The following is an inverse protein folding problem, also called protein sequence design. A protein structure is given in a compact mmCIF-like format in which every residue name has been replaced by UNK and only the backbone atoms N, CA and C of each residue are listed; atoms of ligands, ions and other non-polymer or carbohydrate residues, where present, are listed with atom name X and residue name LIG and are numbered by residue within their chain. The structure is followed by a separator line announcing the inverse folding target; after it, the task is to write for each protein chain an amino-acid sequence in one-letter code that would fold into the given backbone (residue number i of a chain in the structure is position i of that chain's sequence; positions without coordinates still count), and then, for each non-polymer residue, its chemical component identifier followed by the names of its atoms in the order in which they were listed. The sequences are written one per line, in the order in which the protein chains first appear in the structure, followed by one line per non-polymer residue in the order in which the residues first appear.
data_IF_787553184271
#
_entry.id   IF_787553184271
#
_cell.length_a   1.000
_cell.length_b   1.000
_cell.length_c   1.000
_cell.angle_alpha   90.00
_cell.angle_beta   90.00
_cell.angle_gamma   90.00
#
_symmetry.space_group_name_H-M   'P 1'
#
loop_
_entity.id
_entity.type
_entity.pdbx_description
1 polymer ?
#
# COMPACT_ATOMS: atom_id res chain seq x y z
N UNK A 1 -13.04 20.45 -26.78
CA UNK A 1 -12.21 21.63 -25.87
C UNK A 1 -12.53 21.22 -24.53
N UNK A 2 -11.93 20.61 -23.63
CA UNK A 2 -12.10 20.32 -21.72
C UNK A 2 -11.97 21.61 -21.29
N UNK A 3 -12.10 22.22 -20.71
CA UNK A 3 -11.78 23.45 -19.50
C UNK A 3 -11.27 23.15 -18.78
N UNK A 4 -9.83 23.97 -18.86
CA UNK A 4 -9.24 23.73 -17.99
C UNK A 4 -9.61 24.02 -16.44
N UNK A 5 -9.60 23.29 -15.49
CA UNK A 5 -10.14 23.75 -14.14
C UNK A 5 -8.38 24.34 -13.47
N UNK A 6 -8.43 25.72 -13.62
CA UNK A 6 -7.62 26.60 -12.69
C UNK A 6 -7.63 26.15 -11.06
N UNK A 7 -6.20 25.62 -11.40
CA UNK A 7 -5.65 24.96 -9.63
C UNK A 7 -5.04 26.10 -8.94
N UNK A 8 -5.10 25.99 -7.67
CA UNK A 8 -4.67 27.07 -6.90
C UNK A 8 -3.50 26.71 -6.67
N UNK A 9 -2.62 27.49 -6.60
CA UNK A 9 -1.14 27.33 -6.20
C UNK A 9 -1.04 28.19 -5.06
N UNK A 10 -0.34 27.02 -4.00
CA UNK A 10 -0.02 27.75 -2.29
C UNK A 10 0.96 27.27 -1.61
N UNK A 11 1.41 28.31 -1.49
CA UNK A 11 2.71 27.58 -0.36
C UNK A 11 2.95 27.15 0.62
N UNK A 12 3.12 26.18 1.21
CA UNK A 12 3.28 25.63 2.33
C UNK A 12 4.34 26.20 3.05
N UNK A 13 3.99 26.80 4.48
CA UNK A 13 4.74 27.48 5.42
C UNK A 13 4.89 26.69 6.63
N UNK A 14 5.73 27.16 7.75
CA UNK A 14 6.00 26.37 8.95
C UNK A 14 4.67 26.64 9.46
N UNK A 15 4.11 27.37 9.60
CA UNK A 15 2.39 27.83 10.13
C UNK A 15 1.63 26.67 10.12
N UNK A 16 1.42 26.10 8.63
CA UNK A 16 0.78 25.42 7.98
C UNK A 16 0.70 24.04 8.38
N UNK A 17 2.37 23.56 8.44
CA UNK A 17 3.07 22.03 9.12
C UNK A 17 2.23 22.24 10.74
N UNK A 18 2.13 23.65 11.45
CA UNK A 18 2.13 23.48 13.06
C UNK A 18 0.79 23.19 13.30
N UNK A 19 -0.31 23.48 11.83
CA UNK A 19 -1.50 23.45 12.50
C UNK A 19 -1.84 22.12 12.34
N UNK A 20 -1.42 21.34 11.24
CA UNK A 20 -1.74 20.28 10.74
C UNK A 20 -1.21 18.98 11.81
N UNK A 21 -0.43 19.31 13.09
CA UNK A 21 0.22 18.59 14.37
C UNK A 21 -0.99 17.82 14.79
N UNK A 22 -1.06 16.56 14.87
CA UNK A 22 -2.03 15.64 15.61
C UNK A 22 -1.44 16.45 17.19
N UNK A 23 -2.69 16.92 18.11
CA UNK A 23 -2.54 16.88 19.73
C UNK A 23 -2.49 15.13 20.37
N UNK A 24 -1.39 14.91 20.91
CA UNK A 24 -1.53 14.08 21.60
C UNK A 24 -2.17 14.28 22.89
N UNK A 25 -3.69 13.18 23.00
CA UNK A 25 -3.67 13.31 24.70
C UNK A 25 -2.53 12.18 25.98
N UNK A 26 -2.55 12.72 27.06
CA UNK A 26 -1.54 12.43 27.95
C UNK A 26 -2.23 10.55 28.33
N UNK A 27 -3.53 10.11 27.90
CA UNK A 27 -3.93 9.55 27.99
C UNK A 27 -3.90 7.96 27.35
N UNK A 28 -3.58 9.03 25.81
CA UNK A 28 -3.68 7.96 24.50
C UNK A 28 -2.89 6.87 23.89
N UNK A 29 -3.39 5.46 24.26
CA UNK A 29 -2.69 3.89 24.06
C UNK A 29 -2.40 3.97 22.66
N UNK A 30 -1.36 3.25 22.08
CA UNK A 30 -0.28 2.75 21.14
C UNK A 30 -1.60 3.04 20.10
N UNK A 31 -2.58 2.35 20.08
CA UNK A 31 -3.79 2.22 18.82
C UNK A 31 -4.58 3.55 18.77
N UNK A 32 -4.78 4.26 19.91
CA UNK A 32 -5.42 5.44 19.77
C UNK A 32 -4.86 6.40 19.62
N UNK A 33 -3.23 6.74 19.49
CA UNK A 33 -2.43 7.40 18.28
C UNK A 33 -2.64 7.32 16.94
N UNK A 34 -3.16 6.12 16.65
CA UNK A 34 -3.13 5.59 15.14
C UNK A 34 -1.86 4.29 14.95
N UNK A 35 -2.37 3.41 14.14
CA UNK A 35 -1.29 2.50 13.79
C UNK A 35 -1.61 2.77 11.81
N UNK A 36 0.29 2.15 11.79
CA UNK A 36 0.77 2.38 9.91
C UNK A 36 1.05 0.72 9.68
N UNK A 37 0.62 0.30 8.88
CA UNK A 37 1.24 -1.24 8.01
C UNK A 37 2.68 -0.63 6.82
N UNK A 38 3.11 -0.89 6.83
CA UNK A 38 3.87 -0.95 5.72
C UNK A 38 4.13 -2.27 4.64
N UNK A 39 3.65 -2.36 3.69
CA UNK A 39 4.05 -3.79 2.84
C UNK A 39 4.62 -3.31 1.43
N UNK A 40 5.53 -3.85 1.60
CA UNK A 40 7.09 -3.97 1.16
C UNK A 40 8.05 -4.77 1.37
N UNK A 41 9.43 -4.66 0.76
CA UNK A 41 10.71 -5.81 0.53
C UNK A 41 10.88 -6.15 -0.14
N UNK A 42 11.85 -6.56 -0.99
CA UNK A 42 11.82 -7.65 -1.94
C UNK A 42 13.44 -7.93 -2.01
N UNK A 43 13.77 -9.32 -2.50
CA UNK A 43 15.07 -9.54 -2.12
C UNK A 43 15.91 -8.27 -3.18
N UNK A 44 17.18 -7.98 -2.38
CA UNK A 44 17.88 -6.57 -2.80
C UNK A 44 17.13 -5.08 -2.27
N UNK A 45 16.01 -4.46 -1.74
CA UNK A 45 15.47 -3.86 -1.44
C UNK A 45 14.62 -3.66 0.18
N UNK A 46 15.33 -4.74 0.56
CA UNK A 46 15.26 -4.43 2.26
C UNK A 46 15.20 -3.58 3.27
N UNK A 47 16.01 -2.74 2.33
CA UNK A 47 16.42 -1.40 3.77
C UNK A 47 14.87 -0.10 3.03
N UNK A 48 14.20 -0.47 1.96
CA UNK A 48 13.31 0.34 1.41
C UNK A 48 11.80 0.32 2.76
N UNK A 49 11.56 -0.62 3.13
CA UNK A 49 10.41 -0.60 4.11
C UNK A 49 11.14 -0.48 5.37
N UNK A 50 12.33 -0.61 5.87
CA UNK A 50 12.75 -0.49 7.04
C UNK A 50 13.29 0.80 7.27
N UNK A 51 13.61 1.91 5.89
CA UNK A 51 13.27 3.42 6.28
C UNK A 51 12.00 4.21 6.36
N UNK A 52 11.07 3.52 6.16
CA UNK A 52 9.80 3.46 5.79
C UNK A 52 8.66 3.71 7.24
N UNK A 53 9.69 2.44 7.83
CA UNK A 53 8.64 2.43 9.47
C UNK A 53 9.61 3.27 10.46
N UNK A 54 11.23 3.57 10.47
CA UNK A 54 12.24 4.14 11.27
C UNK A 54 11.02 5.72 10.44
N UNK A 55 10.71 6.04 9.86
CA UNK A 55 10.29 7.87 9.57
C UNK A 55 8.78 7.71 10.20
N UNK A 56 8.02 6.80 10.23
CA UNK A 56 6.67 6.43 10.21
C UNK A 56 6.51 6.45 12.32
N UNK A 57 8.01 5.48 12.89
CA UNK A 57 7.88 5.78 14.62
C UNK A 57 8.47 7.13 14.37
N UNK A 58 9.43 7.97 14.12
CA UNK A 58 9.79 9.39 14.29
C UNK A 58 9.23 10.38 13.91
N UNK A 59 8.01 10.27 13.17
CA UNK A 59 6.93 11.00 12.80
C UNK A 59 5.68 11.10 14.33
N UNK A 60 6.10 9.26 15.06
CA UNK A 60 5.00 9.70 16.15
C UNK A 60 3.65 8.90 16.19
N UNK A 61 3.97 7.58 15.28
CA UNK A 61 3.42 6.33 14.59
C UNK A 61 3.29 5.86 16.06
N UNK A 62 2.09 5.46 16.72
CA UNK A 62 1.72 4.59 17.93
C UNK A 62 1.80 2.79 17.59
N UNK A 63 1.77 2.75 16.75
CA UNK A 63 2.62 1.40 16.27
C UNK A 63 2.89 1.45 14.72
N UNK A 64 3.95 0.31 14.46
CA UNK A 64 4.29 0.26 12.92
C UNK A 64 4.31 -1.36 12.75
N UNK A 65 3.67 -1.87 11.67
CA UNK A 65 3.58 -3.03 11.49
C UNK A 65 4.96 -3.04 10.10
N UNK A 66 5.08 -4.10 9.79
CA UNK A 66 5.86 -4.55 8.35
C UNK A 66 5.67 -5.48 7.82
N UNK A 67 5.17 -5.75 6.76
CA UNK A 67 4.75 -6.88 5.98
C UNK A 67 5.99 -6.85 5.23
N UNK A 68 6.44 -7.88 5.32
CA UNK A 68 8.27 -8.61 4.35
C UNK A 68 8.19 -9.59 4.10
N UNK A 69 8.93 -9.89 3.16
CA UNK A 69 9.08 -11.29 2.87
C UNK A 69 9.62 -11.73 4.03
N UNK A 70 8.88 -13.18 4.64
CA UNK A 70 9.61 -14.22 5.84
C UNK A 70 11.30 -14.02 5.58
N UNK A 71 11.33 -14.37 4.67
CA UNK A 71 13.21 -14.39 4.47
C UNK A 71 13.94 -13.53 4.80
N UNK A 72 13.40 -12.26 4.70
CA UNK A 72 13.91 -10.51 5.28
C UNK A 72 13.25 -10.40 6.49
N UNK A 73 12.60 -10.74 7.49
CA UNK A 73 12.41 -10.68 8.42
C UNK A 73 13.28 -10.74 9.52
N UNK A 74 14.18 -11.36 9.78
CA UNK A 74 15.74 -11.45 10.44
C UNK A 74 16.77 -10.24 10.51
N UNK A 75 16.43 -9.65 9.26
CA UNK A 75 17.67 -8.69 8.56
C UNK A 75 16.53 -7.46 8.59
N UNK A 76 15.40 -7.20 8.68
CA UNK A 76 14.72 -5.59 9.00
C UNK A 76 14.38 -5.84 10.53
N UNK A 77 14.30 -7.02 11.52
CA UNK A 77 14.22 -7.04 12.59
C UNK A 77 15.69 -6.21 13.20
N UNK A 78 16.87 -6.00 12.85
CA UNK A 78 17.78 -5.99 13.01
C UNK A 78 18.14 -4.37 12.90
N UNK A 79 17.46 -4.05 12.06
CA UNK A 79 17.33 -2.47 11.65
C UNK A 79 15.94 -1.84 12.33
N UNK A 80 15.22 -2.27 12.53
CA UNK A 80 13.86 -1.70 13.03
C UNK A 80 13.59 -2.51 13.94
N UNK A 81 13.88 -2.72 14.95
CA UNK A 81 13.51 -3.79 16.24
C UNK A 81 12.15 -3.58 17.14
N UNK A 82 11.53 -1.91 16.81
CA UNK A 82 10.25 -1.56 17.49
C UNK A 82 9.21 -2.40 16.74
N UNK A 83 9.35 -2.27 15.58
CA UNK A 83 8.27 -2.44 14.65
C UNK A 83 7.73 -3.98 14.77
N UNK A 84 6.79 -4.48 14.55
CA UNK A 84 5.67 -5.23 14.68
C UNK A 84 5.67 -6.07 13.23
N UNK A 85 6.45 -7.29 12.85
CA UNK A 85 6.46 -8.17 11.33
C UNK A 85 5.54 -9.22 11.22
N UNK A 86 5.34 -9.12 10.37
CA UNK A 86 3.86 -9.87 9.26
C UNK A 86 4.73 -10.40 8.62
N UNK A 87 5.57 -11.55 8.96
CA UNK A 87 6.25 -12.28 7.78
C UNK A 87 5.49 -12.70 6.23
N UNK A 88 5.34 -12.08 5.58
CA UNK A 88 4.86 -12.89 4.20
C UNK A 88 5.22 -14.08 3.36
N UNK A 89 4.49 -14.70 3.14
CA UNK A 89 4.78 -16.12 2.62
C UNK A 89 5.81 -15.99 1.52
N UNK A 90 7.01 -16.13 1.41
CA UNK A 90 7.97 -16.22 0.48
C UNK A 90 7.91 -17.11 -1.13
N UNK A 91 6.75 -16.98 -1.50
CA UNK A 91 5.55 -17.15 -3.01
C UNK A 91 5.05 -16.77 -3.58
N UNK A 92 4.95 -16.98 -4.65
CA UNK A 92 4.40 -16.31 -6.06
C UNK A 92 3.10 -17.04 -6.30
N UNK A 93 2.71 -18.18 -5.35
CA UNK A 93 1.15 -19.05 -5.24
C UNK A 93 0.03 -17.77 -4.95
N UNK A 94 -0.69 -18.26 -5.79
CA UNK A 94 -2.42 -17.27 -5.12
C UNK A 94 -2.70 -17.93 -3.32
N UNK A 95 -2.19 -19.18 -3.24
CA UNK A 95 -2.13 -19.61 -2.18
C UNK A 95 -1.70 -18.26 -0.73
N UNK A 96 -0.47 -18.59 -1.39
CA UNK A 96 0.55 -17.33 -0.62
C UNK A 96 0.17 -16.27 -0.29
N UNK A 97 -0.33 -15.36 -1.54
CA UNK A 97 -0.79 -14.27 -2.07
C UNK A 97 -2.14 -14.03 -0.81
N UNK A 98 -3.41 -14.87 -0.47
CA UNK A 98 -4.39 -15.35 0.01
C UNK A 98 -3.81 -15.25 1.85
N UNK A 99 -2.94 -16.17 1.80
CA UNK A 99 -1.99 -15.83 3.42
C UNK A 99 -1.45 -14.62 3.86
N UNK A 100 -0.95 -14.22 2.83
CA UNK A 100 -0.44 -12.59 2.90
C UNK A 100 -1.65 -11.71 3.39
N UNK A 101 -2.67 -11.86 2.45
CA UNK A 101 -4.43 -10.87 2.73
C UNK A 101 -4.35 -11.72 3.88
N UNK A 102 -4.99 -12.31 4.65
CA UNK A 102 -5.36 -13.18 5.52
C UNK A 102 -4.28 -12.41 6.80
N UNK A 103 -3.27 -12.15 6.87
CA UNK A 103 -2.17 -11.90 7.84
C UNK A 103 -2.41 -10.64 7.88
N UNK A 104 -2.53 -9.63 6.47
CA UNK A 104 -2.31 -8.13 6.61
C UNK A 104 -3.52 -7.77 7.18
N UNK A 105 -5.09 -8.32 7.10
CA UNK A 105 -6.46 -7.37 6.70
C UNK A 105 -6.71 -6.96 8.07
N UNK A 106 -6.77 -8.47 9.08
CA UNK A 106 -6.52 -7.37 10.69
C UNK A 106 -5.85 -6.58 11.32
N UNK A 107 -4.80 -6.67 10.27
CA UNK A 107 -3.49 -5.10 11.00
C UNK A 107 -3.92 -3.79 10.16
N UNK A 108 -4.14 -4.03 9.31
CA UNK A 108 -5.15 -2.49 8.54
C UNK A 108 -6.25 -2.04 9.17
N UNK A 109 -7.34 -3.19 9.37
CA UNK A 109 -8.48 -2.77 10.11
C UNK A 109 -8.11 -1.97 11.22
N UNK A 110 -7.12 -2.53 12.11
CA UNK A 110 -6.80 -1.69 13.82
C UNK A 110 -5.96 -1.05 13.37
N UNK A 111 -5.01 -0.86 12.10
CA UNK A 111 -4.34 0.22 11.36
C UNK A 111 -5.55 1.50 11.10
N UNK A 112 -4.88 2.60 10.61
CA UNK A 112 -5.71 3.51 10.44
C UNK A 112 -5.39 3.71 8.94
N UNK A 113 -4.48 3.66 8.29
CA UNK A 113 -3.38 3.85 7.10
C UNK A 113 -2.41 2.60 6.89
N UNK A 114 -2.32 2.37 5.77
CA UNK A 114 -1.31 1.83 5.24
C UNK A 114 -0.37 2.80 4.10
N UNK A 115 0.89 1.97 4.14
CA UNK A 115 1.81 2.09 3.02
C UNK A 115 2.01 0.95 2.27
N UNK A 116 2.21 0.72 0.52
CA UNK A 116 2.68 -0.28 -0.53
C UNK A 116 3.12 0.85 -1.38
N UNK A 117 4.24 -0.51 -1.36
CA UNK A 117 5.26 0.14 -2.26
C UNK A 117 6.66 -0.02 -1.84
N UNK A 118 6.77 0.55 -0.97
CA UNK A 118 8.94 0.61 -0.47
C UNK A 118 9.34 -0.51 -1.06
N UNK A 119 9.76 -0.89 -2.38
CA UNK A 119 10.99 -2.06 -2.28
C UNK A 119 10.18 -2.97 -2.46
N UNK A 120 8.64 -3.43 -3.06
CA UNK A 120 8.29 -4.39 -3.50
C UNK A 120 8.60 -5.11 -4.79
N UNK A 121 9.57 -4.37 -5.10
CA UNK A 121 9.86 -5.04 -6.74
C UNK A 121 8.53 -5.31 -7.67
N UNK A 122 9.16 -5.24 -9.16
CA UNK A 122 8.08 -5.38 -10.15
C UNK A 122 7.94 -7.28 -10.62
N UNK A 123 7.98 -8.19 -9.89
CA UNK A 123 7.83 -9.21 -9.97
C UNK A 123 6.09 -9.53 -9.92
N UNK A 124 6.11 -10.90 -10.00
CA UNK A 124 5.01 -11.67 -10.50
C UNK A 124 4.17 -12.04 -8.79
N UNK A 125 5.50 -11.74 -7.72
CA UNK A 125 4.85 -11.95 -6.65
C UNK A 125 4.35 -10.59 -6.19
N UNK A 126 5.05 -9.62 -6.40
CA UNK A 126 4.58 -7.83 -6.32
C UNK A 126 3.23 -7.88 -6.97
N UNK A 127 3.29 -7.80 -8.16
CA UNK A 127 1.50 -8.34 -8.98
C UNK A 127 0.39 -8.97 -8.23
N UNK A 128 0.58 -9.92 -7.96
CA UNK A 128 -0.38 -11.05 -7.54
C UNK A 128 -0.74 -10.15 -5.97
N UNK A 129 0.03 -9.62 -4.99
CA UNK A 129 -0.35 -8.74 -4.22
C UNK A 129 -1.01 -7.97 -4.30
N UNK A 130 -0.27 -6.85 -4.87
CA UNK A 130 -0.90 -5.31 -5.72
C UNK A 130 -2.41 -5.80 -5.77
N UNK A 131 -2.67 -7.01 -6.45
CA UNK A 131 -4.08 -7.52 -7.02
C UNK A 131 -5.13 -7.41 -6.62
N UNK A 132 -4.58 -8.41 -5.45
CA UNK A 132 -5.57 -9.01 -4.23
C UNK A 132 -5.31 -7.89 -2.94
N UNK A 133 -4.61 -6.70 -2.79
CA UNK A 133 -4.56 -5.82 -2.08
C UNK A 133 -5.61 -4.87 -2.59
N UNK A 134 -5.81 -4.77 -3.79
CA UNK A 134 -6.82 -3.96 -4.62
C UNK A 134 -8.35 -4.47 -5.01
N UNK A 135 -8.26 -5.74 -4.79
CA UNK A 135 -9.35 -6.45 -4.45
C UNK A 135 -9.70 -7.20 -6.19
N UNK A 136 -8.98 -7.10 -7.08
CA UNK A 136 -8.11 -7.79 -8.37
C UNK A 136 -8.03 -9.26 -8.13
N UNK A 137 -7.76 -9.91 -6.82
CA UNK A 137 -7.24 -11.18 -7.14
C UNK A 137 -7.94 -12.48 -8.06
N UNK A 138 -6.85 -13.11 -8.61
CA UNK A 138 -7.46 -14.16 -9.70
C UNK A 138 -8.42 -14.94 -8.66
N UNK A 139 -9.27 -15.30 -9.20
CA UNK A 139 -9.96 -16.46 -7.85
C UNK A 139 -9.10 -17.35 -8.50
N UNK A 140 -8.88 -18.33 -7.96
CA UNK A 140 -8.41 -19.61 -7.57
C UNK A 140 -9.32 -20.47 -7.43
N UNK A 141 -10.15 -21.34 -9.14
CA UNK A 141 -10.77 -22.16 -8.93
C UNK A 141 -10.08 -23.59 -8.50
N UNK A 142 -10.33 -23.78 -7.59
CA UNK A 142 -9.98 -25.00 -6.35
C UNK A 142 -10.29 -26.09 -7.53
N UNK A 143 -9.46 -26.77 -7.91
CA UNK A 143 -9.42 -27.74 -9.02
C UNK A 143 -10.08 -29.10 -8.16
N UNK A 144 -11.25 -29.43 -7.88
CA UNK A 144 -11.34 -31.18 -7.55
C UNK A 144 -10.41 -31.86 -8.44
N UNK A 145 -9.71 -32.44 -7.50
CA UNK A 145 -9.48 -34.02 -7.41
C UNK A 145 -9.45 -34.73 -6.37
N UNK A 146 -10.85 -35.41 -6.78
CA UNK A 146 -11.81 -35.92 -5.93
C UNK A 146 -13.02 -36.59 -6.58
N UNK A 147 -12.77 -37.82 -7.14
CA UNK A 147 -14.08 -38.94 -7.35
C UNK A 147 -14.96 -39.13 -6.36
N UNK A 148 -16.17 -38.34 -6.39
CA UNK A 148 -17.14 -38.38 -5.40
C UNK A 148 -17.88 -37.94 -4.28
N UNK A 149 -17.74 -36.34 -4.39
CA UNK A 149 -18.83 -35.82 -3.19
C UNK A 149 -19.71 -34.08 -3.70
N UNK A 150 -20.30 -34.09 -4.66
CA UNK A 150 -20.99 -33.15 -4.96
C UNK A 150 -21.02 -32.07 -3.32
N UNK A 151 -20.17 -31.37 -2.93
CA UNK A 151 -20.69 -29.98 -1.85
C UNK A 151 -20.75 -28.88 -3.38
N UNK A 152 -21.93 -28.68 -2.61
CA UNK A 152 -22.00 -26.88 -3.51
C UNK A 152 -21.23 -26.00 -3.30
N UNK A 153 -20.26 -25.89 -4.15
CA UNK A 153 -19.20 -24.44 -4.05
C UNK A 153 -20.19 -23.66 -3.70
N UNK A 154 -20.10 -22.52 -2.41
CA UNK A 154 -20.27 -21.52 -2.34
C UNK A 154 -19.05 -20.65 -2.61
N UNK A 155 -19.14 -19.76 -4.07
CA UNK A 155 -18.35 -18.81 -4.35
C UNK A 155 -18.63 -17.82 -2.94
N UNK A 156 -16.97 -17.58 -2.57
CA UNK A 156 -16.84 -16.41 -2.09
C UNK A 156 -17.62 -15.32 -2.37
N UNK A 157 -17.60 -14.70 -1.63
CA UNK A 157 -18.53 -13.14 -1.74
C UNK A 157 -17.27 -12.81 -2.27
N UNK A 158 -17.44 -11.56 -3.47
CA UNK A 158 -16.19 -10.83 -3.10
C UNK A 158 -15.42 -9.90 -2.05
N UNK A 159 -14.44 -10.37 -1.29
CA UNK A 159 -13.45 -10.09 -0.43
C UNK A 159 -13.63 -8.47 -0.31
N UNK A 160 -13.69 -7.45 0.76
CA UNK A 160 -13.77 -6.00 0.37
C UNK A 160 -12.22 -5.88 0.07
N UNK A 161 -12.01 -4.90 -0.84
CA UNK A 161 -10.28 -4.92 -1.30
C UNK A 161 -10.05 -3.77 -0.05
N UNK A 162 -8.47 -4.13 0.83
CA UNK A 162 -7.76 -3.64 1.54
C UNK A 162 -7.46 -2.22 1.16
N UNK A 163 -6.95 -1.76 0.02
CA UNK A 163 -6.74 -0.41 -1.04
C UNK A 163 -8.18 0.07 -1.92
N UNK A 164 -8.48 1.19 -1.23
CA UNK A 164 -9.99 1.27 -1.99
C UNK A 164 -11.02 1.07 -1.20
N UNK A 165 -11.41 0.43 0.39
CA UNK A 165 -12.35 0.35 1.19
C UNK A 165 -11.84 1.57 2.19
N UNK A 166 -12.22 1.69 3.36
CA UNK A 166 -12.55 2.42 4.61
C UNK A 166 -11.16 3.02 5.14
N UNK A 167 -9.92 2.30 4.50
CA UNK A 167 -8.06 2.41 4.64
C UNK A 167 -7.77 3.72 3.89
N UNK A 168 -7.27 4.31 4.13
CA UNK A 168 -6.32 5.56 3.92
C UNK A 168 -5.24 4.61 3.61
N UNK A 169 -4.39 4.72 2.36
CA UNK A 169 -3.54 4.16 1.60
C UNK A 169 -2.23 5.35 1.13
N UNK A 170 -1.25 4.89 1.07
CA UNK A 170 -0.25 5.77 0.81
C UNK A 170 0.42 4.44 0.12
N UNK A 171 0.52 4.91 -1.96
CA UNK A 171 1.10 4.07 -2.61
C UNK A 171 2.48 4.85 -3.37
N UNK A 172 3.25 4.11 -3.55
CA UNK A 172 4.62 4.42 -3.54
C UNK A 172 5.43 3.68 -4.43
N UNK A 173 6.69 3.83 -4.91
CA UNK A 173 7.56 3.32 -5.70
C UNK A 173 7.11 2.25 -6.22
N UNK A 174 7.38 0.83 -6.38
CA UNK A 174 7.04 -0.02 -7.48
C UNK A 174 5.74 0.09 -7.27
N UNK A 175 4.87 0.44 -6.61
CA UNK A 175 3.36 0.23 -6.70
C UNK A 175 2.67 1.12 -7.26
N UNK A 176 3.41 2.11 -7.70
CA UNK A 176 3.03 3.47 -8.70
C UNK A 176 3.33 2.99 -10.00
N UNK A 177 4.34 2.38 -10.30
CA UNK A 177 4.44 1.52 -11.46
C UNK A 177 3.41 0.69 -11.86
N UNK A 178 3.08 -0.43 -10.57
CA UNK A 178 2.13 -1.34 -11.17
C UNK A 178 0.56 -0.58 -11.37
N UNK A 179 0.47 0.50 -10.82
CA UNK A 179 -0.49 1.29 -11.07
C UNK A 179 -0.62 1.84 -12.59
N UNK A 180 0.58 2.31 -12.93
CA UNK A 180 0.48 2.72 -14.31
C UNK A 180 0.26 2.03 -14.95
N UNK A 181 -0.03 0.32 -14.95
CA UNK A 181 0.09 -0.13 -15.47
C UNK A 181 -1.64 -0.75 -16.11
N UNK A 182 -2.47 0.12 -15.12
CA UNK A 182 -3.63 -0.16 -15.02
C UNK A 182 -4.43 1.05 -15.25
N UNK A 183 -5.49 0.30 -16.00
CA UNK A 183 -6.82 1.46 -16.59
C UNK A 183 -7.54 1.22 -15.79
N UNK A 184 -8.20 2.74 -15.60
CA UNK A 184 -9.27 3.26 -14.83
C UNK A 184 -9.11 2.87 -13.61
N UNK A 185 -7.96 2.65 -12.80
CA UNK A 185 -7.76 2.21 -11.35
C UNK A 185 -8.35 3.28 -10.41
N UNK A 186 -8.72 4.26 -10.96
CA UNK A 186 -8.68 5.59 -10.00
C UNK A 186 -10.24 5.25 -9.98
N UNK A 187 -11.40 4.27 -10.80
CA UNK A 187 -12.65 4.15 -10.60
C UNK A 187 -12.86 3.20 -9.36
N UNK A 188 -12.07 2.08 -9.17
CA UNK A 188 -12.35 1.11 -8.02
C UNK A 188 -11.49 1.55 -6.37
N UNK A 189 -11.30 3.15 -6.57
CA UNK A 189 -11.05 4.00 -5.34
C UNK A 189 -11.81 4.62 -4.62
N UNK A 190 -12.16 4.62 -3.68
CA UNK A 190 -13.08 5.88 -3.03
C UNK A 190 -12.34 6.96 -2.87
N UNK A 191 -12.89 7.93 -3.26
CA UNK A 191 -12.49 9.18 -3.31
C UNK A 191 -11.82 10.04 -1.74
N UNK A 192 -10.61 10.44 -1.83
CA UNK A 192 -9.99 10.82 -0.76
C UNK A 192 -9.11 10.19 0.24
N UNK A 193 -9.63 8.15 -0.26
CA UNK A 193 -8.65 7.19 0.41
C UNK A 193 -7.25 7.19 -0.23
N UNK A 194 -6.59 7.37 -0.68
CA UNK A 194 -5.53 7.52 -1.80
C UNK A 194 -4.57 8.57 -1.97
N UNK A 195 -3.27 8.22 -1.43
CA UNK A 195 -2.27 9.48 -1.03
C UNK A 195 -1.56 8.47 -2.35
N UNK A 196 -0.94 9.08 -3.29
CA UNK A 196 -0.05 8.74 -4.33
C UNK A 196 1.35 9.76 -3.93
N UNK A 197 2.21 9.36 -4.07
CA UNK A 197 3.62 10.01 -4.06
C UNK A 197 4.53 9.88 -4.66
N UNK A 198 3.94 10.26 -6.35
CA UNK A 198 5.45 9.92 -7.29
C UNK A 198 6.68 11.03 -7.58
N UNK A 199 7.48 10.35 -7.91
CA UNK A 199 8.13 11.29 -8.90
C UNK A 199 7.96 11.81 -10.09
N UNK A 200 8.78 12.59 -10.99
CA UNK A 200 8.79 12.74 -12.13
C UNK A 200 8.25 11.36 -13.25
N UNK A 201 9.01 11.01 -12.99
CA UNK A 201 9.53 9.49 -13.67
C UNK A 201 7.59 8.74 -13.82
N UNK A 202 7.61 8.62 -12.22
CA UNK A 202 6.20 7.97 -11.93
C UNK A 202 5.22 8.45 -12.76
N UNK A 203 5.31 9.71 -12.60
CA UNK A 203 3.62 10.79 -12.77
C UNK A 203 3.66 10.81 -13.88
N UNK A 204 4.75 10.61 -14.66
CA UNK A 204 4.66 10.51 -16.44
C UNK A 204 4.00 8.94 -16.78
N UNK A 205 4.85 7.97 -15.64
CA UNK A 205 4.05 6.65 -16.04
C UNK A 205 2.23 6.82 -15.91
N UNK A 206 2.44 7.36 -14.59
CA UNK A 206 0.54 7.25 -14.24
C UNK A 206 -0.39 8.35 -15.06
N UNK A 207 0.20 9.70 -15.68
CA UNK A 207 -0.49 10.32 -16.15
C UNK A 207 -0.17 10.24 -18.17
N UNK A 208 0.52 9.36 -18.53
CA UNK A 208 0.75 9.13 -20.10
C UNK A 208 2.15 10.32 -20.77
N UNK A 209 1.76 11.29 -19.64
CA UNK A 209 2.55 13.14 -20.14
C UNK A 209 4.14 12.92 -20.23
N UNK A 210 4.59 13.70 -20.77
CA UNK A 210 6.35 13.86 -20.94
C UNK A 210 6.70 14.41 -19.66
N UNK A 211 7.81 13.81 -19.31
CA UNK A 211 8.43 14.39 -17.54
C UNK A 211 9.05 15.43 -17.89
N UNK A 212 9.22 16.48 -19.15
CA UNK A 212 9.32 18.04 -19.52
C UNK A 212 8.11 18.98 -19.07
N UNK A 213 7.07 18.17 -20.10
CA UNK A 213 6.21 18.99 -19.45
C UNK A 213 5.11 18.85 -18.53
N UNK A 214 5.66 17.98 -17.24
CA UNK A 214 5.39 17.66 -16.10
C UNK A 214 6.07 19.09 -15.27
N UNK A 215 7.87 18.48 -15.64
CA UNK A 215 8.28 19.63 -14.46
C UNK A 215 8.15 21.49 -14.88
N UNK A 216 7.40 21.67 -16.36
CA UNK A 216 7.11 22.69 -16.80
C UNK A 216 5.62 23.82 -16.13
N UNK A 217 4.54 22.32 -16.06
CA UNK A 217 3.75 22.83 -15.59
C UNK A 217 3.14 21.67 -14.64
N UNK A 218 3.63 21.64 -13.55
CA UNK A 218 3.45 20.25 -12.73
C UNK A 218 2.00 20.08 -12.54
N UNK A 219 1.01 21.11 -12.64
CA UNK A 219 -0.13 21.58 -12.19
C UNK A 219 -1.27 21.55 -13.65
N UNK A 220 -0.94 20.92 -14.92
CA UNK A 220 -1.41 21.37 -15.99
C UNK A 220 -1.62 19.58 -16.07
N UNK A 221 -1.08 18.71 -15.36
CA UNK A 221 -0.64 16.93 -15.84
C UNK A 221 -1.52 16.55 -15.19
#
# INVERSE_FOLDING_TARGET
MTSSKSVSVETISRADALRLLPKRDETAHKWGVGGLVIIGGAPGYIGAPALAAMSAGRSGAGIVSLAVPRSSVGVTAALVPEAVFLPLPDTDSSHGVQKAIELIRPHVEKSRALVVGPGLSRDEMATMLLEALFGNAPRTAARSLGFGAQTAKVASEPEDPVIGGDTHAVVDADALHWLAERESWWAQVRPFSLILTPHVGELAALTGADSREILNDPAAS
#
